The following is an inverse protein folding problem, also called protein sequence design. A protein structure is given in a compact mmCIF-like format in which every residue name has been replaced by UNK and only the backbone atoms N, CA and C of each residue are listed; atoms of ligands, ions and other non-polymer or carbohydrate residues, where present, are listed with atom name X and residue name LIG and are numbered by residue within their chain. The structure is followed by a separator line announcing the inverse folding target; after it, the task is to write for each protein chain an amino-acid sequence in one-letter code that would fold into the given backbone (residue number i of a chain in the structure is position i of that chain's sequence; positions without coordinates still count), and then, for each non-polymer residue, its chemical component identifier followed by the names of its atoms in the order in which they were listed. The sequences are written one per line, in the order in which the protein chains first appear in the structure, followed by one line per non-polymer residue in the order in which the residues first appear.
data_IF_015238140756
#
_entry.id   IF_015238140756
#
_cell.length_a   1.000
_cell.length_b   1.000
_cell.length_c   1.000
_cell.angle_alpha   90.00
_cell.angle_beta   90.00
_cell.angle_gamma   90.00
#
_symmetry.space_group_name_H-M   'P 1'
#
loop_
_entity.id
_entity.type
_entity.pdbx_description
1 polymer ?
#
# COMPACT_ATOMS: atom_id res chain seq x y z
N UNK A 1 26.41 8.68 -3.17
CA UNK A 1 26.61 10.14 -3.13
C UNK A 1 25.23 10.62 -2.66
N UNK A 2 24.14 9.81 -3.20
CA UNK A 2 22.92 10.50 -3.28
C UNK A 2 21.79 10.30 -1.94
N UNK A 3 22.26 9.28 -1.49
CA UNK A 3 21.46 8.64 -0.13
C UNK A 3 21.31 9.73 1.47
N UNK A 4 22.82 10.57 1.60
CA UNK A 4 23.14 11.24 2.71
C UNK A 4 22.68 12.67 2.62
N UNK A 5 22.57 13.21 1.44
CA UNK A 5 22.00 14.71 1.13
C UNK A 5 20.52 14.61 1.33
N UNK A 6 19.86 13.32 1.03
CA UNK A 6 18.15 13.36 0.99
C UNK A 6 18.08 12.24 2.01
N UNK A 7 19.00 11.51 3.42
CA UNK A 7 18.25 11.88 4.46
C UNK A 7 18.21 13.43 5.36
N UNK A 8 19.73 13.89 5.38
CA UNK A 8 19.76 15.15 5.65
C UNK A 8 18.54 16.30 5.27
N UNK A 9 18.43 16.40 4.23
CA UNK A 9 16.95 16.96 3.97
C UNK A 9 15.76 16.33 4.47
N UNK A 10 15.15 15.04 4.66
CA UNK A 10 14.38 14.68 4.89
C UNK A 10 14.24 15.25 6.74
N UNK A 11 15.56 14.91 7.16
CA UNK A 11 15.37 15.21 8.58
C UNK A 11 15.13 16.82 8.86
N UNK A 12 16.02 17.71 8.30
CA UNK A 12 15.50 19.03 8.32
C UNK A 12 13.55 19.40 8.33
N UNK A 13 13.89 18.99 7.34
CA UNK A 13 12.20 19.05 6.90
C UNK A 13 11.60 18.45 7.97
N UNK A 14 11.31 17.42 8.68
CA UNK A 14 10.79 17.22 10.16
C UNK A 14 10.87 17.89 10.93
N UNK A 15 12.26 18.31 11.26
CA UNK A 15 12.10 19.74 12.30
C UNK A 15 11.63 20.67 12.14
N UNK A 16 11.49 21.28 10.75
CA UNK A 16 10.33 22.30 10.44
C UNK A 16 8.95 22.12 10.58
N UNK A 17 8.68 20.97 10.73
CA UNK A 17 7.24 20.83 10.36
C UNK A 17 7.19 20.42 12.43
N UNK A 18 7.87 20.27 13.35
CA UNK A 18 7.68 20.35 14.18
C UNK A 18 7.58 21.71 15.17
N UNK A 19 8.77 22.51 14.50
CA UNK A 19 8.98 23.80 14.72
C UNK A 19 7.55 24.82 14.59
N UNK A 20 6.86 24.61 13.57
CA UNK A 20 5.43 24.83 12.68
C UNK A 20 5.04 24.16 14.43
N UNK A 21 4.19 23.03 14.64
CA UNK A 21 3.52 22.72 15.40
C UNK A 21 3.58 22.84 16.67
N UNK A 22 5.03 23.62 17.17
CA UNK A 22 5.23 24.01 18.42
C UNK A 22 5.03 25.52 18.22
N UNK A 23 4.21 25.99 17.11
CA UNK A 23 4.14 27.61 17.08
C UNK A 23 4.98 28.31 16.90
N UNK A 24 6.16 27.78 15.90
CA UNK A 24 7.45 28.90 15.99
C UNK A 24 7.26 29.47 14.79
N UNK A 25 6.84 28.96 13.87
CA UNK A 25 5.97 29.22 12.50
C UNK A 25 4.76 29.68 11.99
N UNK A 26 4.50 30.59 11.71
CA UNK A 26 2.55 30.68 10.82
C UNK A 26 2.43 29.62 9.68
N UNK A 27 3.08 29.57 9.17
CA UNK A 27 2.58 27.70 8.05
C UNK A 27 4.14 27.07 7.65
N UNK A 28 3.84 25.91 7.13
CA UNK A 28 4.97 24.95 6.79
C UNK A 28 5.99 25.41 6.14
N UNK A 29 5.60 26.43 5.07
CA UNK A 29 6.34 26.92 3.86
C UNK A 29 6.94 28.32 4.31
N UNK A 30 6.91 28.48 5.99
CA UNK A 30 7.62 29.42 6.50
C UNK A 30 8.81 29.56 7.14
N UNK A 31 8.51 27.79 7.96
CA UNK A 31 9.57 27.12 8.28
C UNK A 31 10.66 26.59 7.63
N UNK A 32 10.04 26.34 6.26
CA UNK A 32 11.21 25.57 5.51
C UNK A 32 11.81 27.15 4.78
N UNK A 33 11.53 28.11 4.47
CA UNK A 33 12.02 29.54 4.50
C UNK A 33 13.34 29.00 4.92
N UNK A 34 12.64 29.93 6.32
CA UNK A 34 13.87 30.11 7.45
C UNK A 34 15.05 29.13 7.31
N UNK A 35 14.83 27.62 7.00
CA UNK A 35 15.81 26.90 6.79
C UNK A 35 16.65 27.09 5.95
N UNK A 36 15.20 26.96 4.38
CA UNK A 36 16.80 27.06 3.17
C UNK A 36 17.50 28.37 3.21
N UNK A 37 17.40 29.76 4.15
CA UNK A 37 18.35 30.78 4.16
C UNK A 37 19.09 30.56 5.42
N UNK A 38 18.81 29.69 6.72
CA UNK A 38 19.76 29.50 7.49
C UNK A 38 20.96 28.59 7.42
N UNK A 39 20.28 27.67 6.93
CA UNK A 39 21.18 25.99 7.44
C UNK A 39 21.53 25.99 5.53
N UNK A 40 20.39 26.18 4.82
CA UNK A 40 21.84 25.97 3.20
C UNK A 40 21.61 26.94 2.57
N UNK A 41 21.92 27.93 3.17
CA UNK A 41 22.52 29.50 2.24
C UNK A 41 21.36 29.69 0.79
N UNK A 42 20.21 29.09 0.54
CA UNK A 42 19.85 28.58 -0.61
C UNK A 42 20.23 28.19 -1.71
N UNK A 43 20.88 27.14 -1.34
CA UNK A 43 21.51 26.07 -1.96
C UNK A 43 20.22 25.00 -2.45
N UNK A 44 19.66 24.95 -1.61
CA UNK A 44 18.23 24.26 -1.22
C UNK A 44 16.84 24.72 -1.47
N UNK A 45 15.90 24.63 -2.22
CA UNK A 45 14.31 25.28 -2.35
C UNK A 45 13.43 24.87 -1.33
N UNK A 46 12.39 25.34 -1.08
CA UNK A 46 11.44 25.11 -0.44
C UNK A 46 10.83 23.67 -0.68
N UNK A 47 10.92 23.71 -2.16
CA UNK A 47 9.83 22.35 -2.83
C UNK A 47 11.06 20.88 -2.71
N UNK A 48 12.30 21.05 -2.58
CA UNK A 48 12.92 20.02 -2.33
C UNK A 48 12.95 19.55 -0.85
N UNK A 49 12.78 20.20 0.27
CA UNK A 49 12.34 20.33 1.82
C UNK A 49 11.24 19.64 1.38
N UNK A 50 10.22 20.31 1.27
CA UNK A 50 9.11 19.96 0.77
C UNK A 50 8.60 18.30 0.08
N UNK A 51 9.10 18.04 -0.70
CA UNK A 51 9.25 16.80 -1.36
C UNK A 51 10.09 15.85 -0.63
N UNK A 52 11.31 16.10 0.09
CA UNK A 52 12.16 15.06 0.53
C UNK A 52 11.29 14.62 2.25
N UNK A 53 10.25 15.40 2.70
CA UNK A 53 9.48 14.93 3.83
C UNK A 53 8.69 14.22 3.38
N UNK A 54 7.67 14.32 2.10
CA UNK A 54 6.77 13.41 1.47
C UNK A 54 7.50 12.16 0.95
N UNK A 55 8.66 12.32 0.56
CA UNK A 55 9.42 11.22 -0.12
C UNK A 55 10.01 10.27 1.25
N UNK A 56 10.43 11.01 2.25
CA UNK A 56 10.26 9.88 3.63
C UNK A 56 9.67 9.33 4.32
N UNK A 57 8.60 9.68 4.03
CA UNK A 57 7.17 9.22 4.37
C UNK A 57 6.82 8.26 3.71
N UNK A 58 6.89 8.33 2.30
CA UNK A 58 6.22 7.26 1.40
C UNK A 58 7.79 5.92 1.57
N UNK A 59 8.50 6.18 1.65
CA UNK A 59 9.38 5.45 1.82
C UNK A 59 9.55 4.36 3.20
N UNK A 60 8.74 4.46 3.80
CA UNK A 60 8.07 3.58 4.63
C UNK A 60 7.09 2.44 4.19
N UNK A 61 6.07 2.54 2.94
CA UNK A 61 5.73 1.66 2.63
C UNK A 61 6.06 1.04 1.14
N UNK A 62 7.59 0.71 1.40
CA UNK A 62 8.65 -0.09 0.32
C UNK A 62 8.37 -1.26 0.31
N UNK A 63 6.71 -1.88 0.24
CA UNK A 63 5.96 -2.70 -0.63
C UNK A 63 5.56 -1.87 -2.13
N UNK A 64 6.02 -2.42 -2.67
CA UNK A 64 5.00 -2.41 -4.10
C UNK A 64 4.21 -2.75 -4.07
N UNK A 65 3.20 -1.48 -4.14
CA UNK A 65 1.61 -2.01 -4.58
C UNK A 65 1.81 -2.33 -5.98
N UNK A 66 1.56 -3.60 -5.61
CA UNK A 66 1.27 -4.45 -6.73
C UNK A 66 0.07 -3.80 -7.54
N UNK A 67 0.53 -3.27 -9.02
CA UNK A 67 -0.96 -2.95 -9.40
C UNK A 67 -1.15 -3.99 -10.35
N UNK A 68 -2.23 -4.85 -9.26
CA UNK A 68 -2.93 -6.33 -9.42
C UNK A 68 -4.01 -5.30 -10.77
N UNK A 69 -3.49 -6.20 -11.69
CA UNK A 69 -4.25 -6.18 -12.89
C UNK A 69 -5.49 -7.01 -12.24
N UNK A 70 -6.80 -6.41 -12.31
CA UNK A 70 -7.86 -6.68 -12.11
C UNK A 70 -8.40 -7.53 -13.26
N UNK A 71 -8.61 -9.07 -12.87
CA UNK A 71 -8.78 -10.18 -13.93
C UNK A 71 -10.29 -9.70 -15.16
N UNK A 72 -10.40 -9.52 -16.07
CA UNK A 72 -11.75 -9.21 -17.00
C UNK A 72 -12.66 -10.57 -17.07
N UNK A 73 -11.45 -11.71 -17.16
CA UNK A 73 -11.88 -12.97 -17.13
C UNK A 73 -11.72 -13.78 -15.74
N UNK A 74 -12.21 -15.31 -16.02
CA UNK A 74 -12.15 -15.55 -14.69
C UNK A 74 -11.17 -16.97 -15.28
N UNK A 75 -10.24 -16.96 -13.92
CA UNK A 75 -9.23 -17.60 -14.08
C UNK A 75 -9.36 -18.86 -14.32
N UNK A 76 -8.75 -19.99 -14.71
CA UNK A 76 -8.53 -21.90 -15.19
C UNK A 76 -8.64 -21.73 -13.78
N UNK A 77 -8.34 -21.89 -12.69
CA UNK A 77 -8.05 -22.13 -11.55
C UNK A 77 -9.63 -22.23 -10.72
N UNK A 78 -9.86 -20.73 -10.97
CA UNK A 78 -11.54 -20.93 -10.58
C UNK A 78 -12.68 -21.48 -11.43
N UNK A 79 -12.22 -21.67 -12.32
CA UNK A 79 -13.05 -22.84 -13.44
C UNK A 79 -13.45 -24.19 -12.74
N UNK A 80 -11.97 -24.72 -12.91
CA UNK A 80 -11.66 -25.79 -12.19
C UNK A 80 -12.89 -26.42 -10.59
N UNK A 81 -12.82 -24.81 -9.68
CA UNK A 81 -12.74 -24.52 -8.66
C UNK A 81 -14.66 -25.02 -8.65
N UNK A 82 -15.20 -23.85 -9.58
CA UNK A 82 -16.33 -24.38 -9.85
C UNK A 82 -16.86 -25.17 -10.50
N UNK A 83 -16.42 -26.18 -11.83
CA UNK A 83 -16.70 -27.55 -11.94
C UNK A 83 -16.83 -28.50 -10.47
N UNK A 84 -16.06 -28.05 -9.87
CA UNK A 84 -15.77 -29.32 -8.30
C UNK A 84 -17.23 -28.71 -7.33
N UNK A 85 -17.62 -27.37 -7.63
CA UNK A 85 -19.18 -26.98 -7.20
C UNK A 85 -20.20 -27.62 -7.77
N UNK A 86 -19.95 -28.13 -9.17
CA UNK A 86 -20.99 -28.98 -10.02
C UNK A 86 -21.75 -28.01 -10.80
N UNK A 87 -20.99 -26.30 -10.68
CA UNK A 87 -21.19 -25.33 -11.88
C UNK A 87 -21.17 -26.32 -13.28
N UNK A 88 -21.93 -25.93 -14.51
CA UNK A 88 -21.82 -26.23 -15.63
C UNK A 88 -21.51 -25.25 -16.22
N UNK A 89 -20.44 -25.44 -17.41
CA UNK A 89 -19.63 -24.89 -18.44
C UNK A 89 -20.31 -23.59 -18.98
N UNK A 90 -21.48 -23.64 -19.24
CA UNK A 90 -22.54 -22.97 -19.52
C UNK A 90 -22.63 -21.61 -18.43
N UNK A 91 -22.99 -22.36 -16.93
CA UNK A 91 -23.29 -21.36 -15.91
C UNK A 91 -21.63 -20.40 -15.94
N UNK A 92 -20.68 -21.31 -15.76
CA UNK A 92 -19.38 -20.28 -15.75
C UNK A 92 -19.52 -19.28 -16.98
N UNK A 93 -19.02 -19.36 -17.95
CA UNK A 93 -19.23 -18.64 -19.17
C UNK A 93 -19.48 -17.14 -18.88
N UNK A 94 -21.23 -17.33 -17.93
CA UNK A 94 -21.20 -15.84 -18.18
C UNK A 94 -21.21 -15.35 -16.19
N UNK A 95 -20.14 -16.13 -16.02
CA UNK A 95 -19.77 -15.41 -14.16
C UNK A 95 -18.91 -14.03 -14.37
N UNK A 96 -18.54 -13.12 -13.99
CA UNK A 96 -17.66 -12.36 -13.55
C UNK A 96 -16.79 -12.70 -12.68
N UNK A 97 -15.59 -12.53 -12.70
CA UNK A 97 -14.16 -12.66 -12.18
C UNK A 97 -14.70 -12.40 -10.18
N UNK A 98 -15.41 -11.23 -10.23
CA UNK A 98 -15.90 -11.08 -8.58
C UNK A 98 -16.89 -12.08 -8.12
N UNK A 99 -18.29 -12.55 -9.06
CA UNK A 99 -19.29 -13.50 -9.07
C UNK A 99 -18.56 -14.86 -8.85
N UNK A 100 -17.23 -15.37 -9.59
CA UNK A 100 -17.04 -16.49 -9.63
C UNK A 100 -15.70 -16.43 -7.90
N UNK A 101 -15.34 -15.70 -7.73
CA UNK A 101 -14.05 -15.93 -6.27
C UNK A 101 -15.37 -15.72 -4.80
N UNK A 102 -16.52 -14.83 -5.37
CA UNK A 102 -17.15 -14.89 -3.95
C UNK A 102 -18.16 -16.38 -3.60
N UNK A 103 -18.16 -17.13 -4.92
CA UNK A 103 -19.22 -18.19 -5.07
C UNK A 103 -18.03 -19.13 -4.32
N UNK A 104 -16.79 -19.08 -4.68
CA UNK A 104 -15.40 -20.16 -4.54
C UNK A 104 -15.61 -19.89 -2.65
N UNK A 105 -15.12 -18.48 -2.66
CA UNK A 105 -14.97 -18.42 -1.06
C UNK A 105 -16.21 -18.75 0.02
N UNK A 106 -17.30 -18.48 -0.43
CA UNK A 106 -18.39 -18.75 0.22
C UNK A 106 -18.55 -20.41 0.54
N UNK A 107 -18.07 -20.82 -0.17
CA UNK A 107 -18.25 -22.56 -0.06
C UNK A 107 -16.97 -22.91 0.74
N UNK A 108 -15.70 -22.33 0.77
CA UNK A 108 -14.67 -22.61 1.56
C UNK A 108 -14.95 -22.25 3.01
N UNK A 109 -15.73 -21.45 3.17
CA UNK A 109 -15.74 -20.82 4.61
C UNK A 109 -16.59 -21.46 5.29
N UNK A 110 -17.47 -22.41 4.50
CA UNK A 110 -18.64 -24.32 4.68
C UNK A 110 -17.78 -25.28 4.71
N UNK A 111 -16.31 -25.12 4.65
CA UNK A 111 -15.71 -26.66 4.73
C UNK A 111 -14.54 -26.70 6.07
N UNK A 112 -14.65 -26.28 7.05
CA UNK A 112 -14.54 -26.82 8.49
C UNK A 112 -13.09 -26.52 8.90
N UNK A 113 -13.09 -27.12 9.93
CA UNK A 113 -12.39 -28.37 10.97
C UNK A 113 -13.00 -29.11 11.68
N UNK A 114 -13.68 -29.80 12.54
CA UNK A 114 -12.58 -31.06 12.26
C UNK A 114 -13.25 -32.77 12.15
N UNK A 115 -13.16 -33.57 12.09
CA UNK A 115 -12.89 -35.27 11.57
C UNK A 115 -12.71 -35.53 13.31
N UNK A 116 -12.98 -35.68 14.08
CA UNK A 116 -13.12 -36.63 15.21
C UNK A 116 -13.27 -38.14 14.86
N UNK A 117 -12.11 -38.33 13.73
CA UNK A 117 -11.77 -39.85 13.58
C UNK A 117 -10.73 -39.98 14.83
N UNK A 118 -11.45 -40.78 15.95
CA UNK A 118 -11.04 -41.40 16.99
C UNK A 118 -9.76 -42.71 16.52
N UNK A 119 -8.94 -42.25 16.63
CA UNK A 119 -7.86 -43.49 16.83
C UNK A 119 -7.96 -44.37 17.75
N UNK A 120 -8.90 -45.32 17.87
CA UNK A 120 -9.21 -46.53 18.52
C UNK A 120 -7.68 -47.27 18.00
N UNK A 121 -6.62 -47.66 18.65
CA UNK A 121 -5.82 -48.90 18.50
C UNK A 121 -5.89 -49.43 19.91
#
# INVERSE_FOLDING_TARGET
MSNEKNQSLAKTAEQCRIDKKNGLFKSYRDAYRSAVGSIFKNEVSVEQLENAYYNSKLSKSNEPKKIISIPIMITQDMRLKLKGLKYSSEEIRHLTPKKANEIIQNQLINKNPSLNHGLNQ
#
